data_IF_488831904575
#
_entry.id   IF_488831904575
#
_cell.length_a   1.000
_cell.length_b   1.000
_cell.length_c   1.000
_cell.angle_alpha   90.00
_cell.angle_beta   90.00
_cell.angle_gamma   90.00
#
_symmetry.space_group_name_H-M   'P 1'
#
loop_
_entity.id
_entity.type
_entity.pdbx_description
1 polymer ?
#
# COMPACT_ATOMS: atom_id res chain seq x y z
N UNK A 1 23.42 39.64 2.49
CA UNK A 1 22.06 39.00 3.17
C UNK A 1 21.65 38.87 1.73
N UNK A 2 21.85 37.22 1.73
CA UNK A 2 21.55 36.57 0.37
C UNK A 2 20.21 36.50 0.71
N UNK A 3 18.59 37.07 -0.11
CA UNK A 3 18.17 36.60 -0.32
C UNK A 3 17.28 34.92 -0.79
N UNK A 4 16.81 34.12 0.03
CA UNK A 4 17.35 32.69 0.17
C UNK A 4 15.26 32.70 -0.40
N UNK A 5 15.35 32.98 -1.42
CA UNK A 5 14.10 32.75 -2.56
C UNK A 5 13.40 31.17 -2.33
N UNK A 6 12.94 30.98 -0.61
CA UNK A 6 12.29 29.48 -0.57
C UNK A 6 11.00 29.35 -1.11
N UNK A 7 11.15 29.74 -2.49
CA UNK A 7 10.18 28.92 -3.31
C UNK A 7 9.98 27.63 -3.82
N UNK A 8 9.25 26.70 -3.27
CA UNK A 8 9.10 25.52 -3.70
C UNK A 8 8.98 25.17 -5.15
N UNK A 9 10.28 24.61 -5.64
CA UNK A 9 10.23 24.44 -7.42
C UNK A 9 8.53 24.21 -7.83
N UNK A 10 8.39 24.58 -8.52
CA UNK A 10 7.03 23.62 -9.64
C UNK A 10 6.39 22.55 -9.54
N UNK A 11 7.50 21.35 -9.52
CA UNK A 11 7.69 20.29 -9.45
C UNK A 11 7.35 19.83 -8.00
N UNK A 12 7.80 20.43 -6.75
CA UNK A 12 7.42 20.33 -5.48
C UNK A 12 6.07 20.78 -4.86
N UNK A 13 5.57 21.57 -5.97
CA UNK A 13 4.68 21.65 -5.40
C UNK A 13 3.35 21.01 -6.30
N UNK A 14 3.81 20.74 -6.83
CA UNK A 14 2.80 19.48 -7.96
C UNK A 14 2.96 17.71 -7.23
N UNK A 15 3.77 17.88 -6.86
CA UNK A 15 4.05 16.76 -5.35
C UNK A 15 3.36 16.56 -4.14
N UNK A 16 3.20 17.70 -3.46
CA UNK A 16 3.14 18.08 -2.53
C UNK A 16 0.96 18.29 -2.92
N UNK A 17 0.48 18.64 -3.48
CA UNK A 17 -0.76 18.94 -4.06
C UNK A 17 -1.13 17.51 -4.14
N UNK A 18 -0.24 16.10 -4.82
CA UNK A 18 -0.73 15.02 -5.33
C UNK A 18 -0.95 14.01 -3.89
N UNK A 19 0.56 14.68 -3.26
CA UNK A 19 0.28 13.42 -2.09
C UNK A 19 -0.71 13.97 -1.10
N UNK A 20 -0.99 15.69 -0.88
CA UNK A 20 -2.01 15.83 0.18
C UNK A 20 -3.47 15.07 -0.16
N UNK A 21 -3.84 14.92 -1.48
CA UNK A 21 -5.09 14.67 -1.75
C UNK A 21 -5.03 13.36 -1.68
N UNK A 22 -4.29 12.36 -1.94
CA UNK A 22 -3.89 11.20 -2.17
C UNK A 22 -4.31 10.61 -0.64
N UNK A 23 -3.30 11.20 0.49
CA UNK A 23 -3.50 10.77 1.63
C UNK A 23 -4.64 11.31 2.49
N UNK A 24 -5.65 12.44 2.02
CA UNK A 24 -6.72 12.62 2.24
C UNK A 24 -8.01 11.69 2.33
N UNK A 25 -8.12 11.22 0.54
CA UNK A 25 -8.59 10.23 0.29
C UNK A 25 -8.13 8.67 0.99
N UNK A 26 -7.05 8.38 1.37
CA UNK A 26 -6.75 7.13 1.56
C UNK A 26 -7.02 7.35 3.19
N UNK A 27 -7.09 8.21 3.80
CA UNK A 27 -7.54 8.40 5.24
C UNK A 27 -9.02 8.12 4.84
N UNK A 28 -9.50 9.12 4.04
CA UNK A 28 -11.14 8.76 4.63
C UNK A 28 -11.65 7.70 3.89
N UNK A 29 -11.10 7.02 3.01
CA UNK A 29 -10.88 5.78 2.73
C UNK A 29 -10.61 4.50 3.77
N UNK A 30 -9.99 4.53 4.64
CA UNK A 30 -9.79 3.97 5.81
C UNK A 30 -10.91 4.01 6.86
N UNK A 31 -11.25 5.71 6.96
CA UNK A 31 -12.46 5.37 7.78
C UNK A 31 -13.70 4.55 7.62
N UNK A 32 -13.86 4.67 6.27
CA UNK A 32 -15.33 4.07 5.67
C UNK A 32 -15.16 2.48 5.85
N UNK A 33 -13.88 1.77 5.22
CA UNK A 33 -13.50 0.27 5.35
C UNK A 33 -12.95 -0.17 6.88
N UNK A 34 -13.19 0.60 7.39
CA UNK A 34 -13.31 0.48 8.61
C UNK A 34 -14.22 0.19 9.61
N UNK A 35 -15.08 1.15 9.35
CA UNK A 35 -16.83 1.19 9.73
C UNK A 35 -17.21 0.42 9.40
N UNK A 36 -16.99 0.00 7.60
CA UNK A 36 -17.79 -1.44 7.38
C UNK A 36 -17.38 -2.35 7.88
N UNK A 37 -16.10 -2.70 7.98
CA UNK A 37 -15.47 -4.11 8.78
C UNK A 37 -16.10 -4.14 10.64
N UNK A 38 -16.07 -3.05 11.34
CA UNK A 38 -16.70 -2.82 12.74
C UNK A 38 -18.21 -3.33 12.49
N UNK A 39 -18.87 -2.42 11.55
CA UNK A 39 -20.28 -2.83 11.75
C UNK A 39 -20.96 -4.38 10.96
N UNK A 40 -19.97 -5.17 10.39
CA UNK A 40 -19.84 -6.53 10.16
C UNK A 40 -21.14 -6.44 8.48
N UNK A 41 -20.98 -5.15 8.17
CA UNK A 41 -22.06 -5.02 6.80
C UNK A 41 -21.23 -6.07 5.80
N UNK A 42 -19.80 -6.19 5.68
CA UNK A 42 -19.37 -7.22 4.94
C UNK A 42 -19.10 -8.17 5.67
N UNK A 43 -19.22 -9.53 4.65
CA UNK A 43 -18.32 -10.78 5.38
C UNK A 43 -16.96 -10.95 5.91
N UNK A 44 -16.43 -10.79 6.75
CA UNK A 44 -15.18 -11.36 7.23
C UNK A 44 -14.72 -12.55 6.88
N UNK A 45 -13.27 -12.59 6.49
CA UNK A 45 -12.79 -14.02 6.43
C UNK A 45 -12.55 -14.71 8.07
N UNK A 46 -12.20 -14.41 8.92
CA UNK A 46 -11.69 -14.02 10.48
C UNK A 46 -13.13 -13.86 11.27
N UNK A 47 -14.02 -14.57 11.73
CA UNK A 47 -14.99 -14.08 13.12
C UNK A 47 -14.37 -13.02 13.82
N UNK A 48 -15.03 -11.84 14.07
CA UNK A 48 -14.41 -11.04 15.34
C UNK A 48 -14.12 -11.89 16.45
N UNK A 49 -15.30 -12.54 17.18
CA UNK A 49 -15.33 -13.12 18.06
C UNK A 49 -13.78 -14.58 18.66
N UNK A 50 -12.99 -14.86 17.02
CA UNK A 50 -11.77 -15.71 17.16
C UNK A 50 -10.97 -15.29 16.90
N UNK A 51 -11.03 -13.42 16.70
CA UNK A 51 -9.38 -13.08 16.34
C UNK A 51 -8.59 -13.35 17.22
N UNK A 52 -8.94 -13.28 18.85
CA UNK A 52 -8.20 -13.51 19.53
C UNK A 52 -7.41 -14.64 20.54
N UNK A 53 -7.80 -15.49 19.20
CA UNK A 53 -6.98 -16.66 19.28
C UNK A 53 -6.15 -17.41 18.22
N UNK A 54 -6.15 -16.22 17.05
CA UNK A 54 -5.13 -15.99 16.18
C UNK A 54 -3.94 -14.97 16.58
N UNK A 55 -3.97 -14.24 17.33
CA UNK A 55 -2.90 -13.08 17.85
C UNK A 55 -1.66 -13.35 18.04
N UNK A 56 -1.71 -15.08 18.55
CA UNK A 56 -0.27 -15.04 19.37
C UNK A 56 0.49 -16.14 18.22
N UNK A 57 0.16 -16.29 16.85
CA UNK A 57 0.50 -16.96 15.90
C UNK A 57 1.75 -16.07 14.39
N UNK A 58 2.21 -16.39 14.79
CA UNK A 58 3.09 -16.31 13.75
C UNK A 58 2.69 -15.94 12.57
N UNK A 59 2.54 -14.80 11.96
CA UNK A 59 2.19 -14.62 10.26
C UNK A 59 1.92 -16.11 9.46
N UNK A 60 2.91 -16.96 9.23
CA UNK A 60 2.42 -17.82 8.15
C UNK A 60 1.74 -19.07 8.97
N UNK A 61 1.89 -18.99 10.00
CA UNK A 61 0.75 -19.88 10.99
C UNK A 61 -0.47 -19.47 10.59
N UNK A 62 -0.06 -18.11 11.36
CA UNK A 62 -2.06 -17.48 11.06
C UNK A 62 -1.98 -17.95 8.84
N UNK A 63 -1.42 -17.37 8.45
CA UNK A 63 -1.90 -17.78 6.70
C UNK A 63 -2.64 -18.67 6.50
N UNK A 64 -1.99 -20.14 6.81
CA UNK A 64 -1.89 -21.28 7.09
C UNK A 64 -3.19 -21.81 7.90
N UNK A 65 -3.95 -21.39 8.99
CA UNK A 65 -4.50 -21.67 9.59
C UNK A 65 -5.86 -21.15 9.05
N UNK A 66 -5.85 -19.93 8.68
CA UNK A 66 -7.14 -19.40 7.90
C UNK A 66 -7.29 -19.73 6.45
N UNK A 67 -6.43 -20.18 5.49
CA UNK A 67 -6.58 -20.84 4.28
C UNK A 67 -7.00 -22.70 4.48
N UNK A 68 -6.44 -22.95 5.60
CA UNK A 68 -7.26 -24.38 5.75
C UNK A 68 -8.75 -24.21 6.02
N UNK A 69 -9.25 -22.74 7.06
CA UNK A 69 -10.50 -22.81 8.10
C UNK A 69 -11.21 -22.13 6.90
N UNK A 70 -11.30 -21.10 6.20
CA UNK A 70 -12.04 -19.89 5.63
C UNK A 70 -11.63 -19.82 4.40
N UNK A 71 -10.69 -19.95 3.61
CA UNK A 71 -10.26 -19.62 2.71
C UNK A 71 -10.24 -20.62 1.64
N UNK A 72 -10.09 -22.24 2.04
CA UNK A 72 -9.87 -23.28 1.15
C UNK A 72 -8.86 -22.66 -0.59
N UNK A 73 -7.77 -22.01 -0.47
CA UNK A 73 -7.27 -21.98 -1.46
C UNK A 73 -6.02 -22.82 -1.92
N UNK A 74 -5.86 -23.21 -2.67
CA UNK A 74 -4.92 -23.80 -3.41
C UNK A 74 -3.27 -24.07 -2.81
N UNK A 75 -3.10 -22.17 -2.37
CA UNK A 75 -1.62 -22.10 -1.83
C UNK A 75 -2.24 -20.53 -0.67
N UNK A 76 -1.39 -20.65 0.09
CA UNK A 76 -1.50 -19.81 1.32
C UNK A 76 -1.48 -18.36 0.56
N UNK A 77 -2.38 -17.20 1.21
CA UNK A 77 -2.54 -16.05 0.50
C UNK A 77 -1.52 -15.05 0.63
N UNK A 78 -0.43 -14.86 -0.48
CA UNK A 78 1.22 -13.97 0.51
C UNK A 78 1.32 -12.79 -0.78
N UNK A 79 1.49 -12.32 -0.60
CA UNK A 79 2.44 -10.89 -1.26
C UNK A 79 0.60 -10.06 -1.83
N UNK A 80 0.48 -9.95 -3.21
CA UNK A 80 -0.76 -9.64 -3.72
C UNK A 80 -2.03 -10.14 -3.74
N UNK A 81 -1.43 -11.46 -3.36
CA UNK A 81 -3.03 -12.31 -3.15
C UNK A 81 -3.99 -12.12 -2.46
N UNK A 82 -3.87 -10.93 -1.55
CA UNK A 82 -4.86 -10.09 -0.59
C UNK A 82 -5.99 -9.89 -1.78
N UNK A 83 -5.55 -9.14 -3.05
CA UNK A 83 -6.80 -8.30 -3.66
C UNK A 83 -7.72 -9.37 -4.26
N UNK A 84 -7.37 -10.56 -3.89
CA UNK A 84 -8.66 -11.87 -4.64
C UNK A 84 -9.38 -11.69 -3.68
N UNK A 85 -9.59 -10.79 -1.97
CA UNK A 85 -10.27 -11.00 -1.16
C UNK A 85 -10.67 -10.16 -0.40
N UNK A 86 -10.59 -8.79 -1.22
CA UNK A 86 -11.10 -7.51 -1.19
C UNK A 86 -12.46 -7.07 -0.93
N UNK A 87 -13.31 -8.30 -1.57
CA UNK A 87 -14.71 -8.76 -1.18
C UNK A 87 -14.90 -9.28 0.25
N UNK A 88 -13.80 -9.35 0.83
CA UNK A 88 -14.22 -9.60 2.47
C UNK A 88 -13.69 -8.11 3.52
N UNK A 89 -14.67 -8.45 4.51
CA UNK A 89 -13.91 -7.10 5.36
C UNK A 89 -13.32 -6.69 5.74
N UNK A 90 -12.37 -7.65 6.72
CA UNK A 90 -10.94 -7.52 6.82
C UNK A 90 -10.19 -7.41 5.58
N UNK A 91 -9.98 -7.95 4.76
CA UNK A 91 -9.25 -8.09 3.90
C UNK A 91 -9.25 -6.64 3.38
N UNK A 92 -10.58 -6.01 3.19
CA UNK A 92 -11.16 -4.67 2.52
C UNK A 92 -10.24 -3.91 3.57
N UNK A 93 -9.82 -3.82 4.63
CA UNK A 93 -9.19 -2.66 5.33
C UNK A 93 -7.40 -2.40 4.44
N UNK A 94 -6.93 -3.67 4.15
CA UNK A 94 -5.72 -3.54 3.54
C UNK A 94 -5.53 -2.39 2.26
N UNK A 95 -6.44 -2.43 1.53
CA UNK A 95 -7.20 -1.40 0.28
C UNK A 95 -6.06 -0.08 0.70
N UNK A 96 -7.04 0.31 1.66
CA UNK A 96 -6.33 1.97 2.05
C UNK A 96 -5.05 1.91 1.99
N UNK A 97 -4.57 0.71 3.32
CA UNK A 97 -3.37 0.98 3.34
C UNK A 97 -2.20 0.77 2.40
N UNK A 98 -2.43 0.03 1.25
CA UNK A 98 -1.78 -0.09 0.29
C UNK A 98 -2.01 0.98 -0.60
N UNK A 99 -3.03 1.83 -0.58
CA UNK A 99 -3.23 3.51 -1.38
C UNK A 99 -2.37 4.12 -0.67
N UNK A 100 -2.35 4.28 0.47
CA UNK A 100 -1.29 5.26 1.66
C UNK A 100 -0.26 4.82 1.20
N UNK A 101 0.46 3.76 1.13
CA UNK A 101 2.25 3.13 1.23
C UNK A 101 2.44 3.48 -0.02
N UNK A 102 1.55 3.03 -0.93
CA UNK A 102 1.89 3.16 -2.56
C UNK A 102 1.85 4.73 -3.16
N UNK A 103 1.35 5.95 -2.31
CA UNK A 103 1.47 7.16 -2.64
C UNK A 103 2.63 7.81 -3.13
N UNK A 104 3.80 7.66 -2.27
CA UNK A 104 5.05 7.88 -2.84
C UNK A 104 5.49 7.35 -4.53
N UNK A 105 5.19 6.04 -4.48
CA UNK A 105 5.50 5.38 -5.77
C UNK A 105 4.91 6.07 -6.89
N UNK A 106 3.43 6.54 -6.30
CA UNK A 106 2.53 6.92 -7.23
C UNK A 106 3.40 8.87 -7.66
N UNK A 107 3.70 9.06 -6.67
CA UNK A 107 4.26 10.33 -6.66
C UNK A 107 5.72 10.61 -7.33
N UNK A 108 6.72 9.52 -7.26
CA UNK A 108 7.78 9.32 -8.44
C UNK A 108 7.69 8.98 -9.78
N UNK A 109 6.49 8.20 -9.99
CA UNK A 109 5.91 8.25 -11.60
C UNK A 109 5.16 9.50 -11.96
N UNK A 110 4.61 10.28 -11.13
CA UNK A 110 4.45 11.55 -11.57
C UNK A 110 5.55 12.56 -12.28
N UNK A 111 6.68 12.62 -11.44
CA UNK A 111 7.56 13.53 -11.21
C UNK A 111 8.42 12.66 -12.69
N UNK A 112 8.54 11.52 -13.26
CA UNK A 112 9.33 10.78 -14.03
C UNK A 112 8.84 11.86 -15.90
N UNK A 113 7.98 12.00 -16.01
CA UNK A 113 7.50 12.47 -17.19
C UNK A 113 8.15 13.90 -17.06
N UNK A 114 8.28 14.93 -16.01
CA UNK A 114 8.97 16.04 -16.42
C UNK A 114 10.08 15.68 -16.24
N UNK A 115 10.79 15.30 -15.54
CA UNK A 115 12.59 14.81 -15.92
C UNK A 115 12.72 14.79 -17.25
N UNK A 116 12.08 13.73 -17.68
CA UNK A 116 12.00 13.48 -19.44
C UNK A 116 12.00 14.64 -20.15
N UNK A 117 11.40 15.53 -20.26
CA UNK A 117 11.03 16.41 -21.11
C UNK A 117 12.09 17.68 -20.67
N UNK A 118 12.34 17.94 -19.42
CA UNK A 118 13.67 18.39 -18.96
C UNK A 118 15.17 18.24 -19.72
N UNK A 119 15.28 16.57 -19.49
CA UNK A 119 16.42 16.46 -20.61
C UNK A 119 17.16 15.36 -19.65
N UNK A 120 16.86 15.38 -18.16
CA UNK A 120 17.76 14.65 -17.40
C UNK A 120 17.49 13.25 -17.01
N UNK A 121 17.56 12.68 -17.92
CA UNK A 121 17.35 11.33 -18.26
C UNK A 121 17.87 10.86 -16.87
N UNK A 122 19.36 10.48 -16.79
CA UNK A 122 19.64 10.26 -15.35
C UNK A 122 18.92 10.45 -13.86
N UNK A 123 17.93 11.09 -13.59
CA UNK A 123 17.48 11.44 -12.35
C UNK A 123 16.03 10.60 -12.91
N UNK A 124 15.38 10.51 -14.04
CA UNK A 124 14.15 9.91 -14.56
C UNK A 124 14.66 8.69 -14.44
N UNK A 125 15.42 8.29 -14.67
CA UNK A 125 15.58 7.02 -14.57
C UNK A 125 15.96 6.03 -13.14
N UNK A 126 16.70 7.05 -12.37
CA UNK A 126 16.73 6.51 -10.83
C UNK A 126 15.06 6.51 -10.22
N UNK A 127 14.33 7.36 -10.54
CA UNK A 127 13.32 7.67 -10.42
C UNK A 127 11.91 6.18 -10.54
N UNK A 128 12.53 5.77 -11.96
CA UNK A 128 11.96 4.70 -12.06
C UNK A 128 12.39 3.51 -11.25
N UNK A 129 13.61 3.42 -11.62
CA UNK A 129 14.31 2.03 -10.36
C UNK A 129 13.38 1.93 -8.96
N UNK A 130 13.49 3.69 -7.96
CA UNK A 130 12.42 3.89 -7.02
C UNK A 130 11.32 2.87 -6.84
N UNK A 131 10.54 3.44 -8.48
CA UNK A 131 9.01 2.69 -8.15
C UNK A 131 9.08 1.62 -8.24
N UNK A 132 10.15 0.98 -9.11
CA UNK A 132 10.15 -0.68 -8.99
C UNK A 132 10.95 -1.46 -7.59
N UNK A 133 11.85 -0.66 -7.53
CA UNK A 133 12.08 -1.27 -5.96
C UNK A 133 11.18 -1.01 -5.24
N UNK A 134 10.59 -0.22 -4.72
CA UNK A 134 9.00 -0.03 -3.85
C UNK A 134 7.94 -0.98 -4.30
N UNK A 135 7.86 -1.12 -5.38
CA UNK A 135 6.71 -2.41 -5.89
C UNK A 135 7.54 -3.42 -5.90
N UNK A 136 8.47 -3.91 -5.97
CA UNK A 136 8.97 -5.28 -5.24
C UNK A 136 9.17 -5.40 -3.93
N UNK A 137 9.75 -4.86 -3.05
CA UNK A 137 9.44 -4.41 -1.89
C UNK A 137 8.15 -4.95 -1.37
N UNK A 138 6.76 -3.97 -1.62
CA UNK A 138 5.74 -4.23 -1.89
C UNK A 138 5.12 -5.70 -1.76
N UNK A 139 5.73 -6.68 -2.68
CA UNK A 139 5.23 -7.85 -3.00
C UNK A 139 6.19 -8.80 -2.29
N UNK A 140 6.66 -8.54 -1.42
CA UNK A 140 7.84 -9.51 -0.41
C UNK A 140 8.72 -10.41 -1.71
N UNK A 141 8.55 -10.16 -2.56
CA UNK A 141 9.63 -10.74 -3.76
C UNK A 141 11.16 -10.49 -3.20
N UNK A 142 11.31 -9.24 -2.92
CA UNK A 142 12.52 -8.57 -2.52
C UNK A 142 12.33 -8.74 -0.76
N UNK A 143 12.71 -10.37 -0.65
CA UNK A 143 13.05 -10.58 0.44
C UNK A 143 14.56 -10.60 0.69
N UNK A 144 15.07 -9.43 1.44
CA UNK A 144 16.81 -9.34 1.45
C UNK A 144 17.60 -9.92 2.58
N UNK A 145 16.15 -10.16 3.82
CA UNK A 145 15.95 -10.62 4.74
C UNK A 145 15.33 -12.01 4.76
N UNK A 146 16.19 -12.89 4.48
CA UNK A 146 16.16 -14.81 4.77
C UNK A 146 16.25 -14.97 6.40
N UNK A 147 15.31 -14.94 6.99
CA UNK A 147 15.26 -15.91 7.99
C UNK A 147 13.90 -16.69 8.65
#
# INVERSE_FOLDING_TARGET
MSDNNTQATPEQVLYAVIQEKLMLAGLLLMFITFALYLLGIMDSVVPLDKISTYWRLPVHDYLAAINAEYLHAAHTPTGWAWLKFVGKGDFLNFLPIAILAGTTIVCYLAIVPGLFRRGDKAYGFMALVEAVILTLAASGLLAVGGH
#
